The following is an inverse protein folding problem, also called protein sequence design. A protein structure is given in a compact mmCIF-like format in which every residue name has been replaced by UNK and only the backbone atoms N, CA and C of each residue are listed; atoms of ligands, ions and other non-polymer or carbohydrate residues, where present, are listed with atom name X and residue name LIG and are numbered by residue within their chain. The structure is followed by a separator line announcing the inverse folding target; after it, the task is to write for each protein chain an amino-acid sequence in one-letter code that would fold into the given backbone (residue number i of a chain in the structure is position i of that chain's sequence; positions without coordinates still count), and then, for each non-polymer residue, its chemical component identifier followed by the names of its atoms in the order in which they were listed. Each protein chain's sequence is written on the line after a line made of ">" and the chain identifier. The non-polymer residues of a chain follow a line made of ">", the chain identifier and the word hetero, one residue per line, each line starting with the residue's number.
data_IF_760462039794
#
_entry.id   IF_760462039794
#
_cell.length_a   1.000
_cell.length_b   1.000
_cell.length_c   1.000
_cell.angle_alpha   90.00
_cell.angle_beta   90.00
_cell.angle_gamma   90.00
#
_symmetry.space_group_name_H-M   'P 1'
#
loop_
_entity.id
_entity.type
_entity.pdbx_description
1 polymer ?
#
# COMPACT_ATOMS: atom_id res chain seq x y z
N UNK A 1 -7.64 -4.78 -24.72
CA UNK A 1 -7.47 -3.68 -23.56
C UNK A 1 -9.02 -4.07 -22.89
N UNK A 2 -8.67 -3.38 -21.97
CA UNK A 2 -9.92 -3.58 -20.89
C UNK A 2 -11.22 -2.60 -21.71
N UNK A 3 -12.88 -3.46 -20.92
CA UNK A 3 -14.13 -2.55 -21.34
C UNK A 3 -13.55 -1.15 -20.41
N UNK A 4 -13.36 -0.96 -19.03
CA UNK A 4 -13.56 0.10 -18.27
C UNK A 4 -12.60 0.99 -19.02
N UNK A 5 -11.18 0.59 -18.91
CA UNK A 5 -10.15 1.41 -20.04
C UNK A 5 -11.10 1.96 -21.23
N UNK A 6 -11.47 1.44 -22.34
CA UNK A 6 -11.85 1.81 -23.44
C UNK A 6 -13.15 2.42 -23.24
N UNK A 7 -14.13 2.57 -22.20
CA UNK A 7 -14.69 3.51 -21.95
C UNK A 7 -14.18 4.96 -21.41
N UNK A 8 -13.38 4.96 -20.60
CA UNK A 8 -12.73 6.04 -19.93
C UNK A 8 -11.68 6.96 -20.68
N UNK A 9 -10.92 6.23 -21.52
CA UNK A 9 -9.47 6.72 -22.01
C UNK A 9 -10.06 7.76 -23.08
N UNK A 10 -11.55 7.66 -24.20
CA UNK A 10 -11.51 8.48 -25.05
C UNK A 10 -11.58 9.98 -24.67
N UNK A 11 -11.97 10.15 -23.15
CA UNK A 11 -12.12 11.41 -22.49
C UNK A 11 -11.09 11.64 -21.29
N UNK A 12 -10.31 10.42 -20.95
CA UNK A 12 -8.85 10.31 -20.19
C UNK A 12 -8.12 11.64 -20.13
N UNK A 13 -7.55 12.73 -19.47
CA UNK A 13 -6.61 13.90 -19.72
C UNK A 13 -5.58 13.54 -18.76
N UNK A 14 -4.78 13.59 -18.89
CA UNK A 14 -3.30 13.31 -18.17
C UNK A 14 -3.29 14.69 -17.22
N UNK A 15 -3.31 14.57 -15.76
CA UNK A 15 -3.59 16.03 -15.54
C UNK A 15 -2.19 15.81 -13.91
N UNK A 16 -1.97 17.42 -14.03
CA UNK A 16 -1.00 17.34 -12.98
C UNK A 16 -2.09 16.92 -11.47
N UNK A 17 -0.88 15.71 -11.00
CA UNK A 17 -1.07 15.39 -9.37
C UNK A 17 -0.08 15.83 -8.69
N UNK A 18 -0.61 16.56 -7.65
CA UNK A 18 0.44 17.02 -6.32
C UNK A 18 -0.87 16.61 -4.91
N UNK A 19 0.06 15.57 -4.70
CA UNK A 19 -1.09 15.40 -3.36
C UNK A 19 -0.11 14.79 -1.95
N UNK A 20 0.39 15.06 -0.94
CA UNK A 20 0.53 14.63 0.24
C UNK A 20 -0.41 12.93 0.29
N UNK A 21 0.24 12.00 1.09
CA UNK A 21 -0.02 11.13 1.79
C UNK A 21 0.53 10.13 2.64
N UNK A 22 -0.02 8.94 2.89
CA UNK A 22 0.47 8.43 4.12
C UNK A 22 0.65 7.05 4.00
N UNK A 23 1.81 6.28 4.31
CA UNK A 23 1.85 5.28 3.87
C UNK A 23 2.27 4.59 5.13
N UNK A 24 1.87 3.45 5.95
CA UNK A 24 1.89 2.35 6.73
C UNK A 24 2.76 1.22 6.45
N UNK A 25 3.61 0.93 6.90
CA UNK A 25 4.57 -0.25 6.77
C UNK A 25 4.90 -0.91 8.35
N UNK A 26 4.77 -2.10 7.85
CA UNK A 26 5.42 -2.79 9.37
C UNK A 26 6.71 -2.72 9.64
N UNK A 27 7.35 -2.09 10.79
CA UNK A 27 8.44 -1.50 11.29
C UNK A 27 9.05 -2.90 11.19
N UNK A 28 10.46 -2.63 10.47
CA UNK A 28 11.56 -3.34 10.67
C UNK A 28 11.77 -3.77 11.61
N UNK A 29 11.23 -4.88 12.53
CA UNK A 29 12.21 -5.36 13.58
C UNK A 29 13.70 -5.36 13.46
N UNK A 30 14.56 -4.30 14.19
CA UNK A 30 15.80 -4.29 13.85
C UNK A 30 16.51 -5.77 14.50
N UNK A 31 16.06 -6.27 14.56
CA UNK A 31 15.84 -7.83 15.49
C UNK A 31 15.26 -9.06 15.09
N UNK A 32 14.50 -9.07 13.93
CA UNK A 32 14.02 -10.36 13.92
C UNK A 32 15.51 -11.29 13.58
N UNK A 33 16.14 -11.07 12.99
CA UNK A 33 17.13 -11.88 12.46
C UNK A 33 18.67 -12.00 13.96
N UNK A 34 18.49 -11.01 14.99
CA UNK A 34 19.31 -11.32 16.23
C UNK A 34 18.78 -12.32 16.65
N UNK A 35 17.72 -13.28 16.09
CA UNK A 35 17.44 -14.65 16.99
C UNK A 35 17.91 -15.37 16.29
N UNK A 36 18.73 -15.37 15.22
CA UNK A 36 19.68 -16.39 14.47
C UNK A 36 21.17 -16.24 14.53
N UNK A 37 21.44 -15.35 15.58
CA UNK A 37 23.25 -15.04 15.05
C UNK A 37 23.40 -14.58 17.01
N UNK A 38 24.72 -15.03 17.25
CA UNK A 38 24.89 -14.67 18.84
C UNK A 38 24.96 -13.44 19.49
N UNK A 39 25.71 -12.91 18.23
CA UNK A 39 26.46 -11.46 18.97
C UNK A 39 25.77 -10.08 17.77
N UNK A 40 26.17 -8.52 18.34
CA UNK A 40 25.66 -7.77 17.29
C UNK A 40 26.83 -7.90 15.65
N UNK A 41 28.36 -8.41 16.37
CA UNK A 41 28.98 -8.54 15.28
C UNK A 41 28.51 -9.87 14.24
N UNK A 42 27.74 -10.99 14.41
CA UNK A 42 27.65 -11.50 13.34
C UNK A 42 25.95 -11.18 13.00
N UNK A 43 25.65 -10.35 14.00
CA UNK A 43 24.08 -9.46 13.11
C UNK A 43 24.40 -8.73 12.27
N UNK A 44 26.33 -8.00 12.43
CA UNK A 44 25.75 -6.83 11.22
C UNK A 44 26.58 -7.98 10.15
N UNK A 45 27.42 -8.82 10.25
CA UNK A 45 27.55 -9.98 9.02
C UNK A 45 26.78 -10.30 8.01
N UNK A 46 25.56 -10.69 9.25
CA UNK A 46 24.58 -11.56 8.46
C UNK A 46 23.25 -10.45 7.56
N UNK A 47 23.14 -9.14 8.16
CA UNK A 47 22.56 -7.72 7.27
C UNK A 47 23.28 -7.30 6.20
N UNK A 48 24.69 -7.30 6.23
CA UNK A 48 25.41 -7.10 5.09
C UNK A 48 25.28 -8.29 3.72
N UNK A 49 25.32 -9.14 4.42
CA UNK A 49 25.17 -10.56 3.29
C UNK A 49 23.62 -10.37 2.88
N UNK A 50 22.46 -9.94 3.96
CA UNK A 50 20.75 -9.90 3.42
C UNK A 50 21.05 -8.97 2.17
N UNK A 51 21.67 -7.74 2.45
CA UNK A 51 21.64 -6.67 1.69
C UNK A 51 22.58 -6.55 0.51
N UNK A 52 23.55 -7.59 0.35
CA UNK A 52 23.91 -7.92 -0.65
C UNK A 52 22.85 -8.68 -2.22
N UNK A 53 21.90 -9.83 -1.08
CA UNK A 53 21.24 -10.21 -1.59
C UNK A 53 19.91 -9.81 -2.66
N UNK A 54 19.67 -8.52 -2.18
CA UNK A 54 18.43 -7.80 -2.44
C UNK A 54 18.72 -7.16 -3.73
N UNK A 55 17.39 -7.42 -4.80
CA UNK A 55 17.18 -7.11 -6.10
C UNK A 55 18.23 -5.49 -6.15
N UNK A 56 19.18 -5.07 -7.36
CA UNK A 56 19.13 -4.05 -7.79
C UNK A 56 17.92 -2.90 -7.90
N UNK A 57 18.04 -1.46 -7.03
CA UNK A 57 16.80 -0.74 -7.47
C UNK A 57 16.26 -0.21 -8.89
N UNK A 58 15.49 0.09 -9.24
CA UNK A 58 14.91 0.73 -11.12
C UNK A 58 15.44 1.44 -10.75
N UNK A 59 15.85 2.04 -11.63
CA UNK A 59 16.39 3.41 -12.37
C UNK A 59 15.22 4.55 -11.87
N UNK A 60 16.07 5.65 -11.57
CA UNK A 60 15.39 6.97 -10.34
C UNK A 60 15.00 6.07 -9.15
N UNK A 61 15.15 4.65 -8.38
CA UNK A 61 14.85 4.83 -7.03
C UNK A 61 16.02 4.82 -6.22
N UNK A 62 17.48 4.93 -6.99
CA UNK A 62 18.82 4.59 -6.48
C UNK A 62 18.91 6.01 -5.19
N UNK A 63 17.97 7.33 -5.06
CA UNK A 63 18.76 7.73 -4.46
C UNK A 63 17.87 8.05 -3.41
N UNK A 64 16.45 7.29 -3.45
CA UNK A 64 15.39 7.24 -2.47
C UNK A 64 15.82 6.64 -0.89
N UNK A 65 15.11 7.45 -0.37
CA UNK A 65 14.75 6.52 1.63
C UNK A 65 14.76 5.42 1.19
N UNK A 66 14.59 4.02 1.91
CA UNK A 66 14.49 3.17 1.66
C UNK A 66 12.89 2.65 1.84
N UNK A 67 12.49 3.45 2.81
CA UNK A 67 10.86 3.43 2.88
C UNK A 67 10.61 4.18 1.27
N UNK A 68 10.91 4.50 1.11
CA UNK A 68 9.98 5.06 -0.68
C UNK A 68 10.80 4.25 -1.84
N UNK A 69 11.96 3.29 -1.61
CA UNK A 69 12.38 2.55 -2.46
C UNK A 69 11.94 1.18 -2.93
N UNK A 70 11.66 0.75 -2.01
CA UNK A 70 11.25 -0.46 -1.55
C UNK A 70 10.36 -0.94 -2.54
N UNK A 71 8.94 0.17 -2.91
CA UNK A 71 8.30 -0.80 -3.67
C UNK A 71 8.34 -1.41 -5.12
N UNK A 72 9.29 -0.11 -5.11
CA UNK A 72 10.41 -0.14 -7.12
C UNK A 72 11.36 -1.11 -6.74
N UNK A 73 11.89 -2.53 -5.62
CA UNK A 73 13.04 -2.78 -5.66
C UNK A 73 12.79 -4.32 -6.14
N UNK A 74 11.35 -4.91 -5.45
CA UNK A 74 10.87 -6.55 -5.41
C UNK A 74 10.39 -6.99 -6.74
N UNK A 75 10.59 -8.34 -7.34
CA UNK A 75 9.96 -8.52 -8.42
C UNK A 75 8.39 -8.35 -8.36
N UNK A 76 7.12 -8.79 -9.43
CA UNK A 76 5.95 -8.62 -8.96
C UNK A 76 5.32 -9.26 -8.01
N UNK A 77 4.35 -9.43 -7.52
CA UNK A 77 3.31 -10.29 -6.64
C UNK A 77 3.24 -11.60 -7.31
N UNK A 78 2.77 -12.61 -6.80
CA UNK A 78 2.68 -14.20 -7.59
C UNK A 78 0.96 -13.82 -8.25
N UNK A 79 0.07 -13.04 -7.23
CA UNK A 79 -0.87 -12.50 -7.92
C UNK A 79 -1.37 -11.22 -8.21
N UNK A 80 -0.10 -10.45 -8.66
CA UNK A 80 -0.43 -8.95 -8.35
C UNK A 80 -0.89 -8.24 -7.25
N UNK A 81 -0.81 -6.92 -7.74
CA UNK A 81 -1.95 -6.13 -6.82
C UNK A 81 -2.80 -5.65 -7.34
N UNK A 82 -3.93 -4.86 -6.49
CA UNK A 82 -5.07 -3.85 -7.44
C UNK A 82 -4.85 -3.61 -8.84
N UNK A 83 -3.62 -2.42 -9.03
CA UNK A 83 -3.54 -2.12 -10.26
C UNK A 83 -2.55 -2.44 -10.91
N UNK A 84 -1.90 -3.79 -10.77
CA UNK A 84 -0.82 -4.88 -11.32
C UNK A 84 -0.96 -5.75 -11.13
N UNK A 85 -0.99 -6.16 -12.73
CA UNK A 85 -0.53 -7.94 -12.71
C UNK A 85 0.37 -8.15 -12.66
N UNK A 86 0.43 -10.08 -12.50
CA UNK A 86 1.06 -11.14 -11.82
C UNK A 86 2.93 -10.74 -12.44
N UNK A 87 2.61 -10.00 -13.87
CA UNK A 87 3.95 -10.14 -14.67
C UNK A 87 4.34 -8.03 -15.07
N UNK A 88 3.83 -7.62 -13.68
CA UNK A 88 4.21 -6.28 -14.00
C UNK A 88 4.91 -5.44 -12.88
N UNK A 89 5.83 -4.77 -13.12
CA UNK A 89 6.09 -3.87 -11.77
C UNK A 89 5.65 -3.58 -10.78
N UNK A 90 6.17 -4.05 -9.96
CA UNK A 90 4.95 -3.32 -8.58
C UNK A 90 5.13 -2.54 -8.16
N UNK A 91 4.11 -1.84 -7.71
CA UNK A 91 3.76 0.32 -7.92
C UNK A 91 4.18 0.28 -5.87
N UNK A 92 3.87 1.86 -6.19
CA UNK A 92 3.92 2.62 -4.37
C UNK A 92 2.32 2.67 -4.76
N UNK A 93 1.55 2.02 -3.17
CA UNK A 93 0.39 2.73 -2.73
C UNK A 93 0.94 3.69 -1.46
N UNK A 94 -0.42 4.55 -1.37
CA UNK A 94 -0.37 5.16 -0.31
C UNK A 94 -1.81 5.89 0.14
N UNK A 95 -1.97 6.50 0.73
CA UNK A 95 -3.51 7.21 0.76
C UNK A 95 -3.48 8.73 1.65
N UNK A 96 -4.62 9.34 0.70
CA UNK A 96 -4.71 10.90 1.17
C UNK A 96 -4.74 11.23 2.72
N UNK A 97 -5.45 10.32 3.21
CA UNK A 97 -5.66 10.48 4.89
C UNK A 97 -5.64 8.80 5.27
N UNK A 98 -4.68 9.51 7.13
CA UNK A 98 -4.19 8.20 7.81
C UNK A 98 -5.08 7.21 8.24
N UNK A 99 -6.62 7.53 8.43
CA UNK A 99 -7.48 6.59 8.34
C UNK A 99 -7.84 5.52 7.08
N UNK A 100 -7.83 6.26 6.01
CA UNK A 100 -7.67 4.99 4.58
C UNK A 100 -6.68 4.03 4.80
N UNK A 101 -5.74 4.95 5.18
CA UNK A 101 -4.13 3.88 4.89
C UNK A 101 -4.47 2.88 5.88
N UNK A 102 -4.75 3.45 7.21
CA UNK A 102 -5.19 2.02 8.32
C UNK A 102 -6.55 1.00 7.85
N UNK A 103 -7.31 1.68 7.13
CA UNK A 103 -8.15 0.68 6.88
C UNK A 103 -7.71 -0.22 5.73
N UNK A 104 -6.73 0.20 4.34
CA UNK A 104 -5.93 -0.64 4.11
C UNK A 104 -5.21 -1.98 4.04
N UNK A 105 -4.31 -1.15 5.14
CA UNK A 105 -3.26 -2.41 6.35
C UNK A 105 -4.11 -2.95 6.93
N UNK A 106 -5.48 -2.95 8.16
CA UNK A 106 -5.94 -3.63 8.91
C UNK A 106 -6.71 -4.77 7.97
N UNK A 107 -7.28 -4.40 6.51
CA UNK A 107 -7.73 -5.53 5.68
C UNK A 107 -6.38 -6.54 5.62
N UNK A 108 -5.47 -5.91 5.01
CA UNK A 108 -3.99 -7.05 4.68
C UNK A 108 -3.32 -7.86 6.44
N UNK A 109 -3.79 -6.81 7.55
CA UNK A 109 -3.55 -7.49 8.71
C UNK A 109 -4.53 -8.83 8.84
N UNK A 110 -5.63 -8.78 8.89
CA UNK A 110 -7.12 -9.51 9.05
C UNK A 110 -6.85 -10.82 7.84
N UNK A 111 -6.42 -10.64 6.77
CA UNK A 111 -5.82 -11.43 5.49
C UNK A 111 -4.78 -12.27 6.28
N UNK A 112 -3.75 -11.64 6.77
CA UNK A 112 -2.38 -12.14 7.39
C UNK A 112 -2.70 -13.31 8.75
N UNK A 113 -3.68 -12.94 9.26
CA UNK A 113 -4.14 -13.56 10.56
C UNK A 113 -5.17 -15.12 9.91
N UNK A 114 -5.81 -14.82 8.71
CA UNK A 114 -7.03 -15.62 8.48
C UNK A 114 -6.23 -16.88 7.32
N UNK A 115 -5.26 -16.16 6.79
CA UNK A 115 -4.00 -17.18 6.14
C UNK A 115 -2.86 -17.89 7.08
N UNK A 116 -3.09 -17.57 8.60
CA UNK A 116 -2.61 -18.76 8.95
C UNK A 116 -3.10 -20.09 9.24
N UNK A 117 -2.10 -21.21 8.68
CA UNK A 117 -2.40 -22.70 9.50
C UNK A 117 -3.10 -22.83 10.45
N UNK A 118 -2.47 -22.36 11.41
CA UNK A 118 -3.21 -22.00 13.23
C UNK A 118 -2.68 -20.62 13.69
N UNK A 119 -3.81 -20.19 13.56
CA UNK A 119 -3.45 -18.71 15.12
C UNK A 119 -2.85 -18.80 16.03
N UNK A 120 -2.83 -17.84 16.41
CA UNK A 120 -2.00 -17.64 17.58
C UNK A 120 -3.40 -17.54 18.77
N UNK A 121 -2.95 -17.85 20.09
CA UNK A 121 -4.42 -17.86 20.81
C UNK A 121 -4.46 -16.66 21.53
N UNK A 122 -3.48 -15.57 21.07
CA UNK A 122 -3.35 -14.63 22.08
C UNK A 122 -3.71 -13.26 20.15
N UNK A 123 -3.80 -12.37 20.85
CA UNK A 123 -3.27 -10.86 19.96
C UNK A 123 -2.00 -10.98 19.44
N UNK A 124 -2.25 -10.66 18.07
CA UNK A 124 -0.95 -10.24 18.10
C UNK A 124 -0.48 -8.81 17.57
N UNK A 125 0.69 -8.17 18.32
CA UNK A 125 1.23 -6.69 18.90
C UNK A 125 2.17 -6.31 17.52
N UNK A 126 2.19 -5.34 17.12
CA UNK A 126 3.42 -5.28 16.20
C UNK A 126 3.45 -3.80 16.08
N UNK A 127 5.07 -3.44 15.46
CA UNK A 127 5.04 -1.89 15.24
C UNK A 127 4.57 -1.82 14.02
N UNK A 128 4.76 -0.35 13.27
CA UNK A 128 4.34 0.06 12.64
C UNK A 128 4.81 1.38 12.08
N UNK A 129 5.53 1.81 10.73
CA UNK A 129 6.23 3.01 10.57
C UNK A 129 4.82 3.60 10.28
N UNK A 130 4.15 4.81 10.10
CA UNK A 130 3.43 5.74 9.55
C UNK A 130 3.90 6.75 8.90
N UNK A 131 4.19 7.05 7.36
CA UNK A 131 5.08 7.70 7.40
C UNK A 131 4.40 8.50 6.02
N UNK A 132 4.47 10.11 6.12
CA UNK A 132 4.39 10.62 4.71
C UNK A 132 4.96 10.64 3.65
N UNK A 133 5.02 11.16 2.68
CA UNK A 133 4.99 11.37 1.47
C UNK A 133 4.74 12.59 0.18
N UNK A 134 5.37 12.83 -0.85
CA UNK A 134 4.38 13.47 -1.35
C UNK A 134 4.84 12.92 -3.05
N UNK A 135 3.37 13.48 -3.57
CA UNK A 135 3.99 12.95 -5.24
C UNK A 135 3.20 14.25 -5.75
N UNK A 136 3.84 14.62 -7.01
CA UNK A 136 4.28 15.64 -7.86
C UNK A 136 4.41 15.06 -9.39
N UNK A 137 3.70 15.26 -10.48
CA UNK A 137 3.43 14.53 -11.83
C UNK A 137 2.17 14.98 -12.93
N UNK A 138 2.98 15.38 -14.16
CA UNK A 138 2.34 16.06 -14.87
C UNK A 138 1.45 15.61 -15.60
N UNK A 139 1.99 13.96 -15.44
CA UNK A 139 1.14 12.58 -16.23
C UNK A 139 0.46 11.86 -14.64
N UNK A 140 -0.41 12.47 -14.08
CA UNK A 140 -1.18 12.02 -13.39
C UNK A 140 -3.08 11.60 -13.82
N UNK A 141 -3.68 10.61 -13.43
CA UNK A 141 -5.31 10.67 -13.31
C UNK A 141 -6.14 10.97 -11.83
N UNK A 142 -7.18 10.81 -12.21
CA UNK A 142 -7.45 10.86 -10.78
C UNK A 142 -9.07 10.40 -11.03
N UNK A 143 -9.27 8.58 -10.84
CA UNK A 143 -9.98 7.85 -10.87
C UNK A 143 -11.21 7.96 -10.43
N UNK A 144 -10.88 8.28 -9.40
CA UNK A 144 -12.52 9.48 -8.80
C UNK A 144 -13.28 10.42 -9.15
N UNK A 145 -12.96 10.95 -10.28
CA UNK A 145 -13.52 11.76 -11.05
C UNK A 145 -14.13 11.38 -12.78
N UNK A 146 -15.09 11.58 -13.20
CA UNK A 146 -15.95 11.34 -14.74
C UNK A 146 -14.13 11.17 -15.79
N UNK A 147 -14.23 10.58 -16.88
CA UNK A 147 -15.61 9.71 -17.35
C UNK A 147 -15.14 7.93 -16.51
N UNK A 148 -14.19 8.02 -15.54
CA UNK A 148 -13.95 6.82 -14.58
C UNK A 148 -15.06 6.26 -13.35
N UNK A 149 -15.33 7.47 -12.60
CA UNK A 149 -16.03 7.58 -11.53
C UNK A 149 -17.42 6.59 -12.11
N UNK A 150 -17.84 6.48 -13.28
CA UNK A 150 -19.30 5.78 -13.29
C UNK A 150 -19.26 4.05 -13.06
N UNK A 151 -17.56 3.90 -13.28
CA UNK A 151 -17.32 2.39 -13.54
C UNK A 151 -16.89 2.44 -11.84
N UNK A 152 -17.26 2.92 -10.83
CA UNK A 152 -16.47 3.18 -8.92
C UNK A 152 -16.98 1.45 -8.49
N UNK A 153 -17.70 1.24 -8.79
CA UNK A 153 -17.91 -0.62 -8.61
C UNK A 153 -17.15 -1.33 -8.85
N UNK A 154 -16.46 -1.20 -10.33
CA UNK A 154 -15.54 -1.65 -10.97
C UNK A 154 -14.16 -1.59 -10.05
N UNK A 155 -13.90 -0.38 -10.02
CA UNK A 155 -12.62 0.36 -9.55
C UNK A 155 -12.49 -0.23 -7.85
N UNK A 156 -13.42 -0.48 -7.08
CA UNK A 156 -13.82 -0.51 -5.89
C UNK A 156 -14.27 -2.32 -5.38
N UNK A 157 -14.45 -2.87 -6.36
CA UNK A 157 -14.64 -4.23 -6.15
C UNK A 157 -14.01 -4.94 -5.28
N UNK A 158 -14.38 -4.92 -3.77
CA UNK A 158 -13.82 -5.88 -2.88
C UNK A 158 -13.18 -7.06 -2.79
N UNK A 159 -13.94 -7.93 -3.88
CA UNK A 159 -13.40 -9.49 -4.15
C UNK A 159 -12.82 -9.72 -5.47
N UNK A 160 -12.71 -8.89 -6.11
CA UNK A 160 -12.18 -8.80 -7.47
C UNK A 160 -11.33 -7.67 -7.81
N UNK A 161 -9.84 -8.23 -8.24
CA UNK A 161 -8.75 -7.14 -8.47
C UNK A 161 -9.12 -7.04 -10.55
N UNK A 162 -9.63 -7.90 -11.08
CA UNK A 162 -9.51 -8.16 -12.55
C UNK A 162 -9.78 -7.15 -13.49
N UNK A 163 -10.47 -6.54 -13.16
CA UNK A 163 -11.27 -4.81 -14.20
C UNK A 163 -9.62 -4.16 -13.96
N UNK A 164 -9.00 -3.65 -12.31
CA UNK A 164 -8.43 -2.53 -11.92
C UNK A 164 -6.74 -3.27 -12.64
N UNK A 165 -6.54 -4.39 -12.72
CA UNK A 165 -5.27 -4.90 -13.11
C UNK A 165 -4.92 -4.41 -14.66
N UNK A 166 -6.20 -4.95 -15.10
CA UNK A 166 -6.93 -4.88 -16.88
C UNK A 166 -6.05 -3.26 -17.06
N UNK A 167 -7.01 -2.63 -16.22
CA UNK A 167 -6.90 -0.86 -16.02
C UNK A 167 -5.49 -0.48 -15.67
N UNK A 168 -4.49 -0.99 -14.63
CA UNK A 168 -3.37 -0.40 -14.50
C UNK A 168 -2.30 -1.33 -15.39
N UNK A 169 -2.57 -2.51 -16.21
CA UNK A 169 -1.69 -2.57 -17.43
C UNK A 169 -1.86 -1.48 -18.81
N UNK A 170 -3.08 -0.79 -18.89
CA UNK A 170 -3.61 -0.04 -19.84
C UNK A 170 -3.00 1.46 -19.56
N UNK A 171 -3.02 2.28 -18.16
CA UNK A 171 -2.52 3.11 -17.49
C UNK A 171 -1.11 3.23 -18.10
N UNK A 172 -0.24 2.03 -17.08
CA UNK A 172 0.85 2.03 -18.02
C UNK A 172 1.87 2.38 -19.30
N UNK A 173 0.90 1.41 -20.10
CA UNK A 173 0.96 1.99 -21.90
C UNK A 173 0.95 2.67 -22.68
N UNK A 174 0.38 3.47 -21.31
CA UNK A 174 -0.27 5.51 -21.65
C UNK A 174 0.61 6.25 -21.36
N UNK A 175 1.57 5.51 -20.17
CA UNK A 175 2.68 7.27 -19.48
C UNK A 175 1.96 7.07 -18.41
N UNK A 176 1.14 6.79 -17.88
CA UNK A 176 0.28 7.43 -16.43
C UNK A 176 1.47 7.11 -15.21
N UNK A 177 2.35 7.87 -14.27
CA UNK A 177 3.18 7.65 -13.76
C UNK A 177 2.24 7.99 -12.24
N UNK A 178 1.30 8.34 -11.91
CA UNK A 178 0.49 8.20 -11.45
C UNK A 178 -0.97 8.48 -11.06
N UNK A 179 -1.58 8.05 -9.54
CA UNK A 179 -2.99 8.20 -10.23
C UNK A 179 -3.90 8.15 -8.42
N UNK A 180 -5.26 8.82 -8.75
CA UNK A 180 -5.53 8.84 -7.10
C UNK A 180 -7.43 7.81 -7.64
N UNK A 181 -7.30 7.10 -6.64
CA UNK A 181 -9.00 6.71 -6.91
C UNK A 181 -9.91 6.21 -5.12
N UNK A 182 -10.49 5.24 -5.18
CA UNK A 182 -11.55 5.74 -3.97
C UNK A 182 -10.90 4.12 -3.24
N UNK A 183 -10.62 4.06 -1.82
CA UNK A 183 -10.42 3.00 -1.18
C UNK A 183 -12.17 1.93 -1.63
N UNK A 184 -11.42 0.78 -1.73
CA UNK A 184 -12.36 -0.28 -1.38
C UNK A 184 -12.08 -1.06 0.41
N UNK A 185 -11.32 -0.56 1.02
CA UNK A 185 -11.31 -1.31 2.10
C UNK A 185 -12.12 -0.03 3.28
N UNK A 186 -11.54 1.70 3.03
CA UNK A 186 -12.40 2.06 3.46
C UNK A 186 -13.85 2.77 3.70
N UNK A 187 -14.27 2.48 4.72
CA UNK A 187 -15.76 2.51 4.53
C UNK A 187 -16.63 4.32 4.34
N UNK A 188 -15.49 4.99 4.38
CA UNK A 188 -16.08 6.13 3.85
C UNK A 188 -15.23 6.69 2.67
N UNK A 189 -15.09 5.67 1.72
CA UNK A 189 -14.56 5.75 0.61
C UNK A 189 -13.43 6.93 0.20
N UNK A 190 -12.38 7.04 1.50
CA UNK A 190 -11.36 7.95 1.30
C UNK A 190 -10.08 7.89 -0.14
N UNK A 191 -9.94 8.48 -0.02
CA UNK A 191 -8.55 8.77 -1.27
C UNK A 191 -7.34 8.05 -0.71
N UNK A 192 -7.59 6.69 -2.18
CA UNK A 192 -5.80 6.05 -2.20
C UNK A 192 -5.24 7.29 -3.26
N UNK A 193 -3.60 6.94 -3.30
CA UNK A 193 -3.41 7.22 -4.58
C UNK A 193 -1.87 5.69 -4.82
N UNK A 194 -1.41 5.89 -5.95
CA UNK A 194 -0.92 5.00 -6.19
C UNK A 194 0.29 5.10 -7.35
N UNK A 195 1.58 5.33 -7.31
CA UNK A 195 2.56 5.75 -7.91
C UNK A 195 3.48 4.83 -8.88
N UNK A 196 3.32 4.50 -10.50
CA UNK A 196 3.95 3.58 -11.18
C UNK A 196 5.60 3.47 -10.85
N UNK A 197 6.04 4.63 -11.20
CA UNK A 197 7.46 4.82 -11.51
C UNK A 197 7.83 6.20 -10.35
N UNK A 198 8.95 5.64 -9.68
CA UNK A 198 9.79 6.38 -8.66
C UNK A 198 9.62 8.38 -8.76
N UNK A 199 9.73 8.47 -10.22
CA UNK A 199 9.87 9.93 -10.67
C UNK A 199 8.82 10.52 -10.21
N UNK A 200 7.37 10.20 -9.96
CA UNK A 200 6.01 11.11 -9.46
C UNK A 200 6.39 11.28 -7.78
N UNK A 201 7.13 10.96 -7.03
CA UNK A 201 7.83 11.26 -5.82
C UNK A 201 8.12 12.77 -5.88
N UNK A 202 8.04 13.59 -4.60
CA UNK A 202 8.43 14.94 -5.25
C UNK A 202 9.32 15.22 -4.06
N UNK A 203 9.68 13.69 -3.20
CA UNK A 203 10.87 14.38 -2.52
C UNK A 203 11.81 12.63 -2.19
N UNK A 204 12.88 12.90 -2.00
CA UNK A 204 13.66 11.68 -2.43
C UNK A 204 13.90 10.69 -0.37
N UNK A 205 13.08 11.85 0.01
CA UNK A 205 12.87 11.04 2.40
C UNK A 205 11.27 11.51 2.60
N UNK A 206 10.84 10.38 3.27
CA UNK A 206 9.43 11.17 4.09
C UNK A 206 9.79 12.55 4.55
N UNK A 207 7.83 12.84 4.41
CA UNK A 207 7.96 14.06 4.86
C UNK A 207 7.76 14.24 6.38
N UNK A 208 7.27 13.13 6.63
CA UNK A 208 7.24 13.01 8.54
C UNK A 208 7.05 11.04 8.64
N UNK A 209 7.26 10.96 10.52
CA UNK A 209 7.47 9.26 10.33
C UNK A 209 7.06 9.67 11.78
N UNK A 210 6.31 8.13 11.95
CA UNK A 210 5.36 7.91 13.33
C UNK A 210 5.23 6.82 13.50
N UNK A 211 5.84 6.26 14.69
CA UNK A 211 5.76 4.94 15.27
C UNK A 211 4.31 4.63 16.04
N UNK A 212 3.76 3.50 15.38
CA UNK A 212 2.31 2.89 15.76
C UNK A 212 2.88 1.65 16.52
N UNK A 213 1.63 1.26 17.42
CA UNK A 213 1.46 0.03 17.62
C UNK A 213 -0.07 -0.82 17.00
N UNK A 214 0.09 -1.59 16.30
CA UNK A 214 -0.96 -2.33 15.67
C UNK A 214 -1.26 -3.65 16.34
N UNK A 215 -2.67 -4.10 17.17
CA UNK A 215 -2.92 -5.51 17.64
C UNK A 215 -3.93 -5.42 16.33
N UNK A 216 -3.89 -7.27 16.20
CA UNK A 216 -4.21 -8.04 15.26
C UNK A 216 -4.99 -8.67 16.16
N UNK A 217 -6.55 -8.85 15.98
CA UNK A 217 -6.68 -10.28 16.44
C UNK A 217 -7.79 -11.10 15.18
N UNK A 218 -8.87 -12.06 15.50
CA UNK A 218 -9.39 -12.49 14.31
C UNK A 218 -10.92 -11.99 14.12
N UNK A 219 -11.26 -11.00 15.28
CA UNK A 219 -12.19 -10.11 15.05
C UNK A 219 -12.40 -8.26 14.68
N UNK A 220 -10.40 -8.33 14.94
CA UNK A 220 -10.72 -6.50 14.00
C UNK A 220 -8.77 -6.35 14.54
N UNK A 221 -8.82 -5.38 13.83
CA UNK A 221 -7.38 -4.95 13.99
C UNK A 221 -7.91 -3.21 14.45
N UNK A 222 -6.55 -2.87 15.49
CA UNK A 222 -6.64 -1.70 16.00
C UNK A 222 -5.05 -0.68 16.02
N UNK A 223 -5.38 0.70 15.90
CA UNK A 223 -4.37 1.21 15.66
C UNK A 223 -3.92 2.45 16.79
N UNK A 224 -2.71 2.07 17.92
CA UNK A 224 -2.70 3.55 18.73
C UNK A 224 -1.30 4.09 18.35
N UNK A 225 -1.37 5.30 19.09
CA UNK A 225 -0.23 5.76 18.98
C UNK A 225 -0.14 6.91 20.41
N UNK A 226 1.33 6.15 20.96
CA UNK A 226 1.32 6.32 22.53
C UNK A 226 2.03 7.83 22.87
N UNK A 227 2.40 8.71 22.34
CA UNK A 227 3.14 9.89 22.36
C UNK A 227 2.35 11.29 21.51
N UNK A 228 1.58 12.18 21.50
CA UNK A 228 1.27 12.96 20.81
C UNK A 228 1.04 14.40 21.91
N UNK A 229 1.66 15.42 21.71
CA UNK A 229 1.98 16.68 22.10
C UNK A 229 1.01 17.94 21.39
N UNK A 230 0.23 17.15 20.84
CA UNK A 230 -0.89 17.93 19.92
C UNK A 230 -1.93 16.95 19.34
N UNK A 231 -3.33 17.18 19.43
CA UNK A 231 -4.59 16.80 19.60
C UNK A 231 -4.91 16.13 18.67
N UNK A 232 -4.31 15.83 17.89
CA UNK A 232 -5.05 14.34 16.65
C UNK A 232 -5.22 13.16 17.52
N UNK A 233 -6.49 12.07 16.58
CA UNK A 233 -6.84 10.99 16.76
C UNK A 233 -5.59 10.18 17.08
N UNK A 234 -5.96 9.54 18.01
CA UNK A 234 -4.80 8.36 18.78
C UNK A 234 -5.44 6.58 18.27
N UNK A 235 -6.34 6.53 17.99
CA UNK A 235 -6.64 5.58 18.12
C UNK A 235 -7.60 5.06 16.94
N UNK A 236 -7.40 3.77 16.42
CA UNK A 236 -8.13 3.77 14.91
C UNK A 236 -9.12 1.98 14.88
N UNK A 237 -9.91 2.17 15.04
CA UNK A 237 -10.25 0.42 15.60
C UNK A 237 -11.10 0.41 13.95
N UNK A 238 -10.69 -1.35 13.86
CA UNK A 238 -11.74 -1.30 12.34
C UNK A 238 -12.01 -3.27 12.65
N UNK A 239 -13.00 -2.86 13.20
CA UNK A 239 -13.95 -4.85 12.73
C UNK A 239 -13.73 -5.36 12.06
N UNK A 240 -13.51 -6.41 11.88
CA UNK A 240 -13.66 -7.54 10.70
C UNK A 240 -14.76 -7.18 9.70
N UNK A 241 -15.87 -7.38 10.68
CA UNK A 241 -16.97 -7.17 9.98
C UNK A 241 -17.31 -6.24 8.45
N UNK A 242 -16.69 -4.97 8.62
CA UNK A 242 -16.62 -3.90 7.54
C UNK A 242 -15.85 -4.74 6.34
N UNK A 243 -15.13 -5.55 5.96
CA UNK A 243 -14.08 -6.13 5.21
C UNK A 243 -14.65 -7.38 4.73
N UNK A 244 -16.17 -7.73 5.35
CA UNK A 244 -16.46 -9.05 4.67
C UNK A 244 -17.44 -8.87 3.92
N UNK A 245 -17.47 -9.99 2.58
CA UNK A 245 -18.51 -9.99 1.74
C UNK A 245 -18.79 -11.13 1.66
N UNK A 246 -20.63 -10.60 1.20
CA UNK A 246 -21.52 -11.58 1.62
C UNK A 246 -20.75 -13.10 2.68
N UNK A 247 -20.56 -12.56 4.07
CA UNK A 247 -19.41 -13.04 4.97
C UNK A 247 -18.73 -13.34 5.32
N UNK A 248 -17.99 -13.21 3.90
CA UNK A 248 -16.46 -13.68 3.81
C UNK A 248 -15.62 -12.79 3.59
N UNK A 249 -14.31 -12.89 4.34
CA UNK A 249 -13.46 -12.39 3.73
C UNK A 249 -12.65 -12.47 2.57
N UNK A 250 -12.35 -11.61 1.75
CA UNK A 250 -12.19 -11.53 0.28
C UNK A 250 -10.86 -11.85 0.14
N UNK A 251 -10.45 -12.59 -0.54
CA UNK A 251 -9.58 -12.90 -1.10
C UNK A 251 -9.13 -12.62 -2.83
N UNK A 252 -8.96 -10.83 -3.56
CA UNK A 252 -9.18 -10.62 -4.62
C UNK A 252 -8.39 -10.70 -5.50
N UNK A 253 -7.26 -10.96 -5.09
CA UNK A 253 -5.84 -11.37 -6.11
C UNK A 253 -6.28 -13.11 -6.71
N UNK A 254 -6.66 -13.34 -5.61
CA UNK A 254 -6.90 -15.05 -5.88
C UNK A 254 -8.35 -15.65 -6.70
#
# INVERSE_FOLDING_TARGET
>A
MSELWAACAPELELVRLRRSFYRVVESQEQVATNSLVKDLREQSVLEQMLEQTKPSLRPGAEKLHYLLATPFRYPPLRHGSRFGARHEPSLLYGALQKRTAFAETAYYRLLFWYGMSTPPGHKLVTQHTVFSAACNTEKGLRLEQPPCQQFESYLRDPASYAATQSLGSAMRGSGVLAFTYRSARDHRAGLNIALFEPQALSSRKPTSQQNWLCETNGDSVSFSFRYSLSGGERYFHYPLEQFLVDGKLPHPAV
#
